data_IF_509914870847
#
_entry.id   IF_509914870847
#
_cell.length_a   1.000
_cell.length_b   1.000
_cell.length_c   1.000
_cell.angle_alpha   90.00
_cell.angle_beta   90.00
_cell.angle_gamma   90.00
#
_symmetry.space_group_name_H-M   'P 1'
#
loop_
_entity.id
_entity.type
_entity.pdbx_description
1 polymer ?
#
# COMPACT_ATOMS: atom_id res chain seq x y z
N UNK A 1 16.81 3.87 15.94
CA UNK A 1 16.29 4.27 14.52
C UNK A 1 15.25 3.36 14.00
N UNK A 2 13.94 4.37 14.31
CA UNK A 2 12.27 4.24 13.22
C UNK A 2 12.21 4.46 12.07
N UNK A 3 11.83 3.34 10.85
CA UNK A 3 11.44 3.19 9.63
C UNK A 3 9.94 2.74 9.75
N UNK A 4 9.15 4.02 8.46
CA UNK A 4 8.17 3.56 8.07
C UNK A 4 8.11 2.97 6.59
N UNK A 5 7.49 2.40 6.68
CA UNK A 5 7.03 1.43 5.45
C UNK A 5 5.78 2.14 4.57
N UNK A 6 5.92 2.08 3.00
CA UNK A 6 5.21 1.95 2.25
C UNK A 6 5.06 0.79 1.19
N UNK A 7 4.01 0.67 0.83
CA UNK A 7 3.76 -0.48 -0.15
C UNK A 7 3.23 0.62 -1.85
N UNK A 8 4.13 0.28 -2.74
CA UNK A 8 3.88 1.02 -4.17
C UNK A 8 4.16 0.21 -4.86
N UNK A 9 3.76 1.16 -6.11
CA UNK A 9 4.30 0.76 -7.46
C UNK A 9 5.38 1.53 -8.20
N UNK A 10 4.77 2.70 -8.01
CA UNK A 10 5.85 4.17 -8.54
C UNK A 10 5.77 3.98 -9.99
N UNK A 11 4.27 3.83 -11.07
CA UNK A 11 4.33 3.66 -12.33
C UNK A 11 4.35 5.13 -13.17
N UNK A 12 4.23 6.03 -13.16
CA UNK A 12 6.13 6.08 -12.87
C UNK A 12 6.11 7.22 -11.70
N UNK A 13 7.00 7.23 -10.95
CA UNK A 13 6.89 8.09 -9.35
C UNK A 13 6.51 9.74 -10.18
N UNK A 14 5.88 10.03 -9.05
CA UNK A 14 5.16 11.77 -9.49
C UNK A 14 5.00 12.39 -8.17
N UNK A 15 4.40 13.57 -8.45
CA UNK A 15 4.35 14.07 -7.23
C UNK A 15 3.52 13.81 -5.60
N UNK A 16 2.24 12.92 -6.51
CA UNK A 16 1.56 12.14 -5.25
C UNK A 16 2.00 11.09 -3.89
N UNK A 17 3.09 10.85 -4.56
CA UNK A 17 4.44 9.42 -4.41
C UNK A 17 5.14 10.28 -3.58
N UNK A 18 5.58 11.43 -4.16
CA UNK A 18 6.57 12.27 -2.69
C UNK A 18 6.07 12.67 -1.61
N UNK A 19 4.78 13.62 -1.94
CA UNK A 19 3.74 13.75 -0.86
C UNK A 19 3.59 12.85 0.01
N UNK A 20 3.39 11.62 -0.11
CA UNK A 20 3.00 9.92 0.60
C UNK A 20 4.20 10.16 1.45
N UNK A 21 5.86 9.95 0.44
CA UNK A 21 7.19 9.71 1.21
C UNK A 21 7.53 11.28 2.24
N UNK A 22 6.70 12.02 1.87
CA UNK A 22 7.39 13.66 2.65
C UNK A 22 6.06 13.32 4.36
N UNK A 23 5.02 12.91 4.03
CA UNK A 23 3.61 12.91 4.65
C UNK A 23 3.75 11.60 5.54
N UNK A 24 4.47 10.36 4.84
CA UNK A 24 4.97 9.16 6.32
C UNK A 24 6.16 9.73 6.95
N UNK A 25 6.88 10.60 7.04
CA UNK A 25 8.04 10.88 7.65
C UNK A 25 7.36 11.96 8.64
N UNK A 26 6.56 12.70 7.78
CA UNK A 26 5.68 13.66 8.88
C UNK A 26 5.17 13.13 10.14
N UNK A 27 4.15 12.34 9.71
CA UNK A 27 3.57 11.65 10.78
C UNK A 27 4.16 10.78 11.57
N UNK A 28 5.05 10.32 10.96
CA UNK A 28 5.85 8.85 11.98
C UNK A 28 6.94 9.38 12.77
N UNK A 29 7.61 10.86 12.22
CA UNK A 29 8.67 11.21 12.80
C UNK A 29 9.52 9.78 12.27
N UNK A 30 9.69 9.52 11.73
CA UNK A 30 10.54 8.40 11.29
C UNK A 30 11.90 8.76 10.79
N UNK A 31 13.06 7.83 10.90
CA UNK A 31 14.43 8.44 10.50
C UNK A 31 14.56 7.31 9.13
N UNK A 32 13.60 6.70 8.39
CA UNK A 32 13.90 5.86 7.38
C UNK A 32 12.77 5.94 6.45
N UNK A 33 12.27 5.70 5.71
CA UNK A 33 10.83 4.88 4.39
C UNK A 33 11.93 4.24 4.09
N UNK A 34 11.56 2.67 3.81
CA UNK A 34 11.29 1.58 3.68
C UNK A 34 10.06 1.64 2.40
N UNK A 35 10.21 1.36 1.02
CA UNK A 35 9.06 1.31 0.20
C UNK A 35 9.66 -0.39 -0.61
N UNK A 36 8.65 -1.26 -0.10
CA UNK A 36 8.59 -2.66 -1.04
C UNK A 36 7.49 -2.29 -2.02
N UNK A 37 8.36 -2.65 -3.20
CA UNK A 37 7.90 -2.05 -4.33
C UNK A 37 7.72 -3.10 -5.79
N UNK A 38 6.50 -2.99 -6.60
CA UNK A 38 6.44 -4.00 -7.53
C UNK A 38 7.55 -3.71 -8.52
N UNK A 39 7.51 -5.11 -8.96
CA UNK A 39 8.80 -5.34 -9.80
C UNK A 39 8.32 -4.76 -11.65
N UNK A 40 8.40 -5.52 -12.33
CA UNK A 40 8.79 -5.07 -13.49
C UNK A 40 6.97 -5.44 -14.43
N UNK A 41 6.52 -6.18 -13.56
CA UNK A 41 4.51 -5.88 -13.50
C UNK A 41 4.53 -5.21 -12.03
N UNK A 42 3.20 -4.78 -11.93
CA UNK A 42 2.62 -4.51 -11.38
C UNK A 42 1.17 -4.92 -11.23
N UNK A 43 0.69 -4.85 -10.00
CA UNK A 43 -1.10 -5.53 -9.35
C UNK A 43 -2.21 -5.93 -10.38
N UNK A 44 -2.22 -5.11 -11.10
CA UNK A 44 -3.01 -4.97 -11.98
C UNK A 44 -3.38 -6.19 -13.49
N UNK A 45 -1.94 -6.71 -13.68
CA UNK A 45 -0.92 -7.45 -14.69
C UNK A 45 -0.27 -6.79 -15.82
N UNK A 46 -0.31 -5.56 -15.08
CA UNK A 46 0.60 -4.70 -16.84
C UNK A 46 1.95 -4.92 -16.22
N UNK A 47 2.48 -4.44 -17.61
CA UNK A 47 4.31 -3.92 -17.25
C UNK A 47 4.03 -2.73 -17.00
N UNK A 48 4.96 -2.58 -15.92
CA UNK A 48 5.54 -0.86 -15.58
C UNK A 48 6.13 -0.09 -16.46
N UNK A 49 5.82 1.17 -16.81
CA UNK A 49 6.32 2.07 -17.53
C UNK A 49 7.63 2.08 -17.53
N UNK A 50 8.07 1.96 -16.68
CA UNK A 50 9.55 1.95 -16.56
C UNK A 50 10.44 0.94 -15.91
N UNK A 51 11.47 0.09 -16.26
CA UNK A 51 12.13 -1.01 -15.40
C UNK A 51 11.72 -0.68 -13.51
N UNK A 52 12.25 -1.45 -12.83
CA UNK A 52 12.26 -1.80 -11.52
C UNK A 52 13.76 -1.10 -11.21
N UNK A 53 14.76 -0.70 -11.73
CA UNK A 53 16.11 -0.01 -11.14
C UNK A 53 15.82 1.51 -11.86
N UNK A 54 15.15 1.79 -13.16
CA UNK A 54 14.98 3.71 -12.81
C UNK A 54 13.56 3.85 -11.80
N UNK A 55 12.96 3.09 -11.76
CA UNK A 55 11.55 3.71 -10.55
C UNK A 55 12.38 3.57 -9.10
N UNK A 56 13.12 2.70 -8.78
CA UNK A 56 13.88 2.73 -7.79
C UNK A 56 14.38 4.02 -7.79
N UNK A 57 15.72 4.17 -8.47
CA UNK A 57 16.20 5.02 -8.69
C UNK A 57 15.34 6.77 -8.32
N UNK A 58 14.61 7.18 -9.14
CA UNK A 58 13.59 7.88 -8.95
C UNK A 58 12.86 8.11 -7.32
N UNK A 59 12.39 7.18 -6.79
CA UNK A 59 12.22 6.73 -5.49
C UNK A 59 13.26 6.71 -4.23
N UNK A 60 14.29 6.93 -4.46
CA UNK A 60 15.45 7.22 -3.66
C UNK A 60 15.89 9.08 -3.86
N UNK A 61 16.08 9.50 -5.07
CA UNK A 61 15.83 10.69 -5.28
C UNK A 61 14.22 11.34 -4.57
N UNK A 62 13.56 10.89 -4.54
CA UNK A 62 11.83 11.06 -3.77
C UNK A 62 11.64 10.76 -2.26
N UNK A 63 13.00 10.71 -1.85
CA UNK A 63 13.66 11.15 -0.40
C UNK A 63 12.95 9.23 0.26
N UNK A 64 12.86 7.88 -0.15
CA UNK A 64 12.94 6.85 0.04
C UNK A 64 14.52 6.53 0.13
N UNK A 65 14.50 5.73 1.64
CA UNK A 65 15.99 5.07 2.00
C UNK A 65 16.14 3.94 1.30
N UNK A 66 15.28 3.07 1.46
CA UNK A 66 15.52 1.88 0.89
C UNK A 66 14.42 1.32 0.20
N UNK A 67 14.91 0.16 -1.06
CA UNK A 67 13.42 -0.14 -2.10
C UNK A 67 13.79 -1.40 -1.85
N UNK A 68 12.63 -2.56 -1.64
CA UNK A 68 12.20 -3.62 -1.63
C UNK A 68 11.80 -4.38 -2.93
N UNK A 69 12.55 -4.97 -3.37
CA UNK A 69 11.51 -5.57 -4.56
C UNK A 69 10.19 -6.36 -4.08
N UNK A 70 8.99 -6.64 -4.51
CA UNK A 70 7.76 -7.13 -3.59
C UNK A 70 8.17 -8.70 -4.86
N UNK A 71 7.91 -9.67 -4.53
CA UNK A 71 8.33 -10.57 -5.27
C UNK A 71 7.61 -10.96 -6.34
N UNK A 72 7.31 -11.44 -8.03
CA UNK A 72 6.03 -11.08 -8.85
C UNK A 72 4.82 -12.27 -7.97
N UNK A 73 5.58 -13.39 -7.43
CA UNK A 73 4.35 -14.39 -6.82
C UNK A 73 2.98 -13.48 -5.92
N UNK A 74 3.54 -12.85 -5.30
CA UNK A 74 2.17 -11.32 -4.79
C UNK A 74 2.56 -9.92 -5.57
N UNK A 75 3.41 -9.69 -6.55
CA UNK A 75 2.95 -8.72 -7.27
C UNK A 75 1.90 -8.53 -8.02
N UNK A 76 1.57 -9.44 -8.78
CA UNK A 76 0.87 -9.96 -9.65
C UNK A 76 -0.49 -10.95 -9.07
N UNK A 77 -1.25 -10.13 -8.21
CA UNK A 77 -1.98 -11.14 -7.41
C UNK A 77 -3.12 -10.09 -6.96
N UNK A 78 -4.51 -10.51 -6.51
CA UNK A 78 -5.70 -10.06 -5.69
C UNK A 78 -4.43 -9.15 -4.60
N UNK A 79 -5.79 -8.32 -4.17
CA UNK A 79 -5.47 -7.06 -3.13
C UNK A 79 -4.92 -8.09 -1.95
N UNK A 80 -5.44 -9.06 -1.39
CA UNK A 80 -5.69 -9.82 0.02
C UNK A 80 -4.18 -10.20 0.10
N UNK A 81 -3.54 -10.98 -1.71
CA UNK A 81 -2.42 -11.75 -1.58
C UNK A 81 -1.08 -10.63 -1.92
N UNK A 82 -1.49 -10.02 -2.64
CA UNK A 82 -0.70 -8.20 -2.91
C UNK A 82 -0.32 -7.99 -1.43
N UNK A 83 -1.30 -7.11 -0.44
CA UNK A 83 -0.77 -6.90 0.67
C UNK A 83 -0.11 -8.42 1.72
N UNK A 84 -0.63 -9.34 1.78
CA UNK A 84 -0.18 -10.34 2.51
C UNK A 84 1.58 -10.35 2.32
N UNK A 85 1.97 -10.33 0.97
CA UNK A 85 3.14 -10.57 0.44
C UNK A 85 3.89 -9.29 1.19
N UNK A 86 3.58 -7.98 0.86
CA UNK A 86 4.20 -6.89 1.06
C UNK A 86 4.05 -6.40 2.98
N UNK A 87 3.37 -6.94 3.53
CA UNK A 87 3.29 -6.36 4.82
C UNK A 87 3.99 -7.41 5.60
N UNK A 88 4.21 -8.77 4.85
CA UNK A 88 5.15 -9.60 5.63
C UNK A 88 6.51 -9.26 5.42
N UNK A 89 6.99 -8.87 4.07
CA UNK A 89 8.07 -8.08 3.73
C UNK A 89 8.62 -6.87 4.85
N UNK A 90 7.70 -6.19 4.96
CA UNK A 90 7.86 -4.88 5.91
C UNK A 90 7.90 -5.43 7.36
N UNK A 91 7.39 -6.55 7.48
CA UNK A 91 7.42 -6.79 9.34
C UNK A 91 9.04 -7.68 9.42
N UNK A 92 9.11 -8.45 8.60
CA UNK A 92 10.75 -9.12 7.77
C UNK A 92 11.94 -7.95 8.41
N UNK A 93 11.73 -6.73 7.76
CA UNK A 93 12.64 -5.83 7.69
C UNK A 93 12.21 -4.83 8.92
N UNK A 94 11.45 -5.14 9.67
CA UNK A 94 11.09 -4.69 11.07
C UNK A 94 10.69 -3.25 11.49
N UNK A 95 9.79 -3.11 9.80
CA UNK A 95 9.04 -1.58 9.94
C UNK A 95 7.94 -1.67 10.86
N UNK A 96 8.11 -0.95 11.80
CA UNK A 96 7.03 -0.89 12.45
C UNK A 96 5.74 -0.55 12.54
N UNK A 97 5.94 0.64 11.64
CA UNK A 97 4.73 1.25 10.67
C UNK A 97 4.35 1.53 9.11
N UNK A 98 3.31 1.10 8.89
CA UNK A 98 2.83 1.59 7.19
C UNK A 98 2.30 2.43 7.05
N UNK A 99 1.92 3.59 6.44
CA UNK A 99 1.73 4.26 6.22
C UNK A 99 1.07 4.05 4.99
N UNK A 100 -0.35 4.36 4.10
CA UNK A 100 -0.54 4.02 2.68
C UNK A 100 -1.94 5.58 2.75
N UNK A 101 -2.06 5.88 1.75
CA UNK A 101 -2.95 6.40 0.93
C UNK A 101 -4.48 6.01 1.20
N UNK A 102 -5.36 6.93 1.68
CA UNK A 102 -7.11 6.29 1.75
C UNK A 102 -7.89 6.99 0.81
N UNK A 103 -8.74 6.76 0.54
CA UNK A 103 -9.86 8.16 0.25
C UNK A 103 -10.98 8.56 1.17
N UNK A 104 -10.78 7.36 2.24
CA UNK A 104 -11.08 7.68 3.74
C UNK A 104 -10.19 6.99 5.21
N UNK A 105 -9.32 8.73 5.08
CA UNK A 105 -8.39 8.40 5.76
C UNK A 105 -8.87 7.98 7.09
N UNK A 106 -9.75 8.77 7.90
CA UNK A 106 -11.22 8.77 8.73
C UNK A 106 -11.27 7.40 9.45
N UNK A 107 -11.19 6.31 8.30
CA UNK A 107 -12.08 4.45 8.49
C UNK A 107 -10.47 4.43 9.53
N UNK A 108 -11.55 3.55 10.32
CA UNK A 108 -10.70 2.29 11.35
C UNK A 108 -10.82 1.06 10.81
N UNK A 109 -10.00 0.74 9.57
CA UNK A 109 -9.25 0.15 8.92
C UNK A 109 -8.63 -1.38 9.47
N UNK A 110 -8.46 -1.45 10.82
CA UNK A 110 -8.16 -2.26 11.85
C UNK A 110 -9.25 -2.82 12.64
N UNK A 111 -9.98 -1.88 13.06
CA UNK A 111 -11.15 -1.93 13.66
C UNK A 111 -11.98 -3.00 12.94
N UNK A 112 -12.61 -2.34 11.45
CA UNK A 112 -13.33 -2.98 10.50
C UNK A 112 -12.63 -4.81 9.93
N UNK A 113 -11.57 -4.37 9.95
CA UNK A 113 -11.05 -5.96 9.75
C UNK A 113 -10.95 -6.95 11.09
N UNK A 114 -10.94 -6.87 12.41
CA UNK A 114 -11.35 -7.49 13.44
C UNK A 114 -12.85 -7.53 13.77
N UNK A 115 -13.57 -6.99 13.13
CA UNK A 115 -14.83 -7.05 13.20
C UNK A 115 -15.79 -8.09 12.26
N UNK A 116 -14.76 -8.04 10.87
CA UNK A 116 -14.93 -8.68 9.80
C UNK A 116 -14.41 -10.73 10.00
N UNK A 117 -12.92 -10.43 10.84
CA UNK A 117 -13.07 -11.78 11.59
C UNK A 117 -13.52 -12.44 11.92
N UNK A 118 -14.30 -11.11 13.28
CA UNK A 118 -14.96 -12.27 14.32
C UNK A 118 -16.66 -12.49 14.00
N UNK A 119 -16.83 -11.62 13.17
CA UNK A 119 -18.43 -12.06 12.31
C UNK A 119 -18.43 -13.32 11.41
N UNK A 120 -16.70 -13.59 11.07
CA UNK A 120 -17.10 -14.86 10.26
C UNK A 120 -16.26 -15.52 11.37
N UNK A 121 -15.57 -15.86 11.96
CA UNK A 121 -15.81 -16.90 12.87
C UNK A 121 -16.74 -17.16 13.84
N UNK A 122 -18.02 -16.34 14.41
CA UNK A 122 -19.18 -16.94 14.52
C UNK A 122 -19.70 -17.47 13.83
N UNK A 123 -19.73 -16.98 12.52
CA UNK A 123 -20.85 -18.00 11.38
C UNK A 123 -20.15 -19.25 11.05
N UNK A 124 -20.78 -20.36 11.71
CA UNK A 124 -20.42 -21.35 10.87
C UNK A 124 -20.65 -21.75 9.62
N UNK A 125 -21.21 -20.58 9.01
CA UNK A 125 -22.06 -20.75 7.82
C UNK A 125 -21.04 -19.77 6.50
N UNK A 126 -19.88 -19.05 7.05
CA UNK A 126 -19.40 -18.49 5.64
C UNK A 126 -18.45 -19.68 5.04
N UNK A 127 -19.04 -20.92 4.20
CA UNK A 127 -18.30 -21.59 3.65
C UNK A 127 -17.97 -20.56 2.58
N UNK A 128 -16.47 -20.29 2.16
CA UNK A 128 -15.57 -19.09 1.24
C UNK A 128 -16.88 -19.31 -0.13
N UNK A 129 -17.63 -18.38 -0.24
CA UNK A 129 -18.63 -18.92 -1.61
C UNK A 129 -17.76 -18.35 -2.39
N UNK A 130 -16.94 -19.55 -2.86
CA UNK A 130 -16.11 -19.49 -4.20
C UNK A 130 -16.85 -19.21 -5.42
N UNK A 131 -17.71 -18.84 -5.12
CA UNK A 131 -19.00 -18.13 -6.82
C UNK A 131 -18.74 -16.37 -6.71
N UNK A 132 -18.29 -15.93 -5.60
CA UNK A 132 -17.88 -14.48 -5.31
C UNK A 132 -16.66 -14.06 -5.37
N UNK A 133 -16.07 -13.31 -5.51
CA UNK A 133 -14.77 -12.85 -5.30
C UNK A 133 -14.61 -12.13 -3.91
N UNK A 134 -13.14 -12.72 -3.65
CA UNK A 134 -12.72 -12.09 -2.36
C UNK A 134 -13.50 -10.64 -2.18
N UNK A 135 -13.29 -10.02 -3.00
CA UNK A 135 -13.82 -8.38 -2.94
C UNK A 135 -15.33 -8.31 -2.80
N UNK A 136 -15.51 -9.16 -3.39
CA UNK A 136 -17.44 -9.13 -3.35
C UNK A 136 -17.79 -9.67 -1.64
N UNK A 137 -17.05 -10.77 -1.32
CA UNK A 137 -17.38 -11.84 0.04
C UNK A 137 -16.94 -10.47 1.06
N UNK A 138 -15.64 -9.92 0.83
CA UNK A 138 -15.65 -9.07 1.83
C UNK A 138 -16.50 -7.77 2.12
N UNK A 139 -16.55 -6.81 0.91
CA UNK A 139 -17.91 -5.86 0.84
C UNK A 139 -18.92 -6.28 1.41
N UNK A 140 -19.70 -7.43 1.24
CA UNK A 140 -20.61 -7.31 1.51
C UNK A 140 -20.73 -7.74 3.65
N UNK A 141 -19.77 -8.18 3.96
CA UNK A 141 -19.50 -8.27 5.30
C UNK A 141 -19.11 -6.80 5.67
N UNK A 142 -18.84 -5.65 5.31
CA UNK A 142 -18.23 -4.45 5.34
C UNK A 142 -19.88 -3.75 5.35
N UNK A 143 -20.36 -4.15 4.47
CA UNK A 143 -21.80 -3.44 4.60
C UNK A 143 -22.51 -4.10 5.27
N UNK A 144 -22.34 -5.04 6.00
CA UNK A 144 -23.22 -5.61 6.79
C UNK A 144 -22.81 -4.98 8.52
N UNK A 145 -21.75 -4.79 8.43
CA UNK A 145 -21.42 -4.03 9.46
C UNK A 145 -21.23 -2.39 9.62
N UNK A 146 -21.01 -1.64 8.68
CA UNK A 146 -21.03 -0.57 8.89
C UNK A 146 -21.77 0.60 7.92
N UNK A 147 -22.83 -0.38 7.05
CA UNK A 147 -23.50 0.34 6.55
C UNK A 147 -23.37 0.83 5.04
N UNK A 148 -22.25 0.87 4.79
CA UNK A 148 -21.69 1.10 3.37
C UNK A 148 -20.74 0.21 3.05
N UNK A 149 -20.78 0.16 1.51
CA UNK A 149 -19.53 -0.42 0.52
C UNK A 149 -18.54 0.49 0.69
N UNK A 150 -17.55 -0.05 1.19
CA UNK A 150 -15.51 0.51 0.14
C UNK A 150 -15.56 -0.21 -0.99
N UNK A 151 -15.69 0.63 -1.79
CA UNK A 151 -15.26 0.38 -3.44
C UNK A 151 -14.33 1.27 -3.60
N UNK A 152 -13.58 2.30 -2.79
CA UNK A 152 -12.44 2.86 -3.31
C UNK A 152 -11.24 2.20 -3.68
N UNK A 153 -10.14 1.94 -4.41
CA UNK A 153 -9.15 1.04 -4.68
C UNK A 153 -7.99 1.28 -3.60
N UNK A 154 -8.20 2.64 -3.22
CA UNK A 154 -6.89 2.38 -1.85
C UNK A 154 -7.53 2.03 -0.52
N UNK A 155 -8.58 2.44 -0.31
CA UNK A 155 -9.56 2.10 1.16
C UNK A 155 -9.29 0.33 1.07
N UNK A 156 -9.90 -0.17 0.06
CA UNK A 156 -9.73 -1.69 0.07
C UNK A 156 -8.58 -2.10 -0.27
N UNK A 157 -7.03 -1.63 -0.68
CA UNK A 157 -5.72 -1.96 -0.31
C UNK A 157 -5.45 -1.98 1.09
N UNK A 158 -6.18 -0.59 1.87
CA UNK A 158 -5.75 -0.61 3.07
C UNK A 158 -6.53 -1.30 4.11
N UNK A 159 -7.97 -1.88 3.47
CA UNK A 159 -8.19 -2.52 4.30
C UNK A 159 -8.14 -4.08 3.94
N UNK A 160 -7.08 -4.45 2.78
CA UNK A 160 -6.39 -6.07 2.64
C UNK A 160 -4.96 -5.79 3.73
N UNK A 161 -4.05 -4.50 4.02
CA UNK A 161 -3.16 -4.77 4.58
C UNK A 161 -3.43 -4.56 6.40
N UNK A 162 -5.10 -4.03 6.34
CA UNK A 162 -5.55 -4.77 7.87
C UNK A 162 -5.98 -6.23 8.13
N UNK A 163 -6.43 -6.72 7.13
CA UNK A 163 -6.36 -8.49 7.12
C UNK A 163 -5.26 -8.89 7.03
N UNK A 164 -4.03 -8.36 5.86
CA UNK A 164 -2.67 -9.39 6.24
C UNK A 164 -2.14 -8.93 7.60
N UNK A 165 -2.24 -7.87 8.55
CA UNK A 165 -1.35 -7.68 9.49
C UNK A 165 -2.12 -8.55 10.72
N UNK A 166 -3.87 -9.17 10.79
CA UNK A 166 -4.46 -10.18 11.60
C UNK A 166 -3.81 -11.59 11.29
N UNK A 167 -3.95 -12.04 10.20
CA UNK A 167 -3.87 -12.99 8.98
C UNK A 167 -2.31 -13.17 9.34
N UNK A 168 -1.57 -12.57 9.94
CA UNK A 168 0.32 -13.18 9.76
C UNK A 168 0.28 -12.74 11.53
N UNK A 169 -0.33 -12.55 12.49
CA UNK A 169 -0.37 -12.56 13.89
C UNK A 169 0.61 -11.31 13.99
N UNK A 170 0.43 -10.12 13.10
CA UNK A 170 1.57 -9.11 13.83
C UNK A 170 0.83 -7.31 14.60
N UNK A 171 -0.45 -8.05 14.74
CA UNK A 171 -0.86 -6.44 15.29
C UNK A 171 -0.10 -6.38 16.63
N UNK A 172 0.62 -6.77 17.35
CA UNK A 172 1.61 -6.17 18.08
C UNK A 172 3.05 -5.16 17.47
N UNK A 173 3.44 -5.53 15.97
CA UNK A 173 4.69 -5.44 15.48
C UNK A 173 4.22 -3.97 14.32
N UNK A 174 2.94 -4.58 14.09
CA UNK A 174 2.73 -3.22 12.76
C UNK A 174 1.33 -2.31 12.80
N UNK A 175 1.29 -1.25 13.24
CA UNK A 175 0.67 -0.07 13.16
C UNK A 175 0.39 0.33 11.53
N UNK A 176 -0.92 0.31 11.37
CA UNK A 176 -1.71 0.86 10.28
C UNK A 176 -1.93 2.51 10.08
N UNK A 177 -1.62 2.93 9.53
CA UNK A 177 -1.49 4.64 9.43
C UNK A 177 -1.95 5.41 7.80
N UNK A 178 -3.64 5.33 7.31
CA UNK A 178 -3.91 5.63 6.46
C UNK A 178 -3.51 6.89 6.38
N UNK A 179 -3.69 7.97 5.06
CA UNK A 179 -3.33 9.42 5.03
C UNK A 179 -4.61 9.76 4.05
N UNK A 180 -4.94 11.43 3.82
CA UNK A 180 -5.72 11.54 3.14
C UNK A 180 -5.21 11.44 1.68
N UNK A 181 -5.64 10.74 0.56
CA UNK A 181 -5.02 10.96 -0.65
C UNK A 181 -5.08 11.96 -1.11
N UNK A 182 -4.34 12.92 -1.81
CA UNK A 182 -4.14 14.25 -2.48
C UNK A 182 -4.21 13.69 -4.03
N UNK A 183 -5.50 13.98 -4.90
CA UNK A 183 -5.10 13.72 -6.11
C UNK A 183 -4.08 14.23 -6.36
N UNK A 184 -3.15 13.67 -7.73
CA UNK A 184 -2.70 14.63 -8.27
C UNK A 184 -3.60 15.51 -9.28
N UNK A 185 -3.81 16.80 -9.03
CA UNK A 185 -4.41 18.04 -9.53
C UNK A 185 -3.66 17.43 -11.50
N UNK A 186 -4.64 17.64 -12.61
CA UNK A 186 -4.28 17.48 -14.17
C UNK A 186 -3.30 18.36 -14.20
N UNK A 187 -3.06 19.37 -13.97
CA UNK A 187 -1.99 20.45 -13.77
C UNK A 187 -1.17 20.79 -12.93
N UNK A 188 -0.59 19.56 -12.27
CA UNK A 188 1.12 19.59 -12.17
C UNK A 188 1.44 18.76 -13.04
N UNK A 189 1.76 19.11 -14.01
CA UNK A 189 2.34 18.34 -15.26
C UNK A 189 4.04 19.25 -14.93
N UNK A 190 4.23 20.14 -14.00
CA UNK A 190 5.77 20.23 -13.33
C UNK A 190 6.14 18.78 -12.33
N UNK A 191 7.10 18.25 -12.31
CA UNK A 191 8.00 17.32 -11.68
C UNK A 191 8.65 19.14 -11.02
N UNK A 192 9.00 19.29 -9.63
CA UNK A 192 9.88 20.08 -8.94
C UNK A 192 10.90 20.23 -9.59
N UNK A 193 11.33 21.62 -10.56
CA UNK A 193 12.41 21.68 -11.45
C UNK A 193 13.76 21.35 -10.66
N UNK A 194 13.69 20.67 -9.39
CA UNK A 194 15.12 20.22 -9.00
C UNK A 194 15.07 18.71 -9.34
N UNK A 195 13.98 17.90 -10.21
CA UNK A 195 14.13 16.56 -10.37
C UNK A 195 14.43 16.25 -11.89
N UNK A 196 14.08 17.45 -12.67
CA UNK A 196 14.02 17.70 -13.88
C UNK A 196 15.61 17.79 -14.38
N UNK A 197 16.52 18.04 -13.47
CA UNK A 197 17.95 18.41 -14.22
C UNK A 197 19.05 17.11 -13.77
N UNK A 198 18.21 16.18 -13.13
CA UNK A 198 19.23 14.93 -12.79
C UNK A 198 19.25 13.55 -13.87
N UNK A 199 17.78 13.42 -14.35
CA UNK A 199 17.35 12.47 -15.11
C UNK A 199 18.40 12.65 -16.56
N UNK A 200 18.89 13.46 -17.19
CA UNK A 200 19.40 13.68 -18.50
C UNK A 200 21.06 13.16 -17.98
N UNK A 201 21.95 13.05 -17.09
CA UNK A 201 22.96 12.58 -16.67
C UNK A 201 23.85 11.70 -16.66
N UNK A 202 22.68 10.69 -17.33
CA UNK A 202 23.30 9.43 -16.91
C UNK A 202 23.00 8.28 -18.36
N UNK A 203 23.18 9.15 -19.38
CA UNK A 203 23.38 8.82 -20.58
C UNK A 203 24.65 9.43 -21.92
N UNK A 204 25.78 9.72 -21.27
CA UNK A 204 26.83 9.73 -21.82
C UNK A 204 27.92 8.84 -21.18
#
# INVERSE_FOLDING_TARGET
MHAVGLITEYNPFHNGHLYHVQEAKRVTGADAVVAVMSGNFVQRGMPAVMDKWQRTALALEGGVNLVVELPIAFAVQPAHLFARGAVMLLADLQVETIVFGAEHAELDFMGLAQQAHATLADSEHFKQDYTKTYATQFNDVIEALVGYRIESPNDLLGFAYANAVIELGLQGEISLHPIQRKQAQYHDRELDQTLKWRVQRHYD
#
